data_IF_962827628972
#
_entry.id   IF_962827628972
#
_cell.length_a   1.000
_cell.length_b   1.000
_cell.length_c   1.000
_cell.angle_alpha   90.00
_cell.angle_beta   90.00
_cell.angle_gamma   90.00
#
_symmetry.space_group_name_H-M   'P 1'
#
loop_
_entity.id
_entity.type
_entity.pdbx_description
1 polymer ?
#
# COMPACT_ATOMS: atom_id res chain seq x y z
N UNK A 1 -17.86 1.25 12.96
CA UNK A 1 -17.25 1.75 12.34
C UNK A 1 -16.87 1.03 11.24
N UNK A 2 -16.59 1.76 10.10
CA UNK A 2 -15.92 1.05 9.10
C UNK A 2 -14.30 1.22 8.89
N UNK A 3 -13.92 0.18 8.75
CA UNK A 3 -12.37 0.06 8.94
C UNK A 3 -11.87 1.01 7.47
N UNK A 4 -10.77 1.83 7.11
CA UNK A 4 -10.36 2.03 6.47
C UNK A 4 -9.93 1.60 5.57
N UNK A 5 -10.66 2.01 4.03
CA UNK A 5 -9.88 0.98 3.10
C UNK A 5 -8.32 1.16 2.82
N UNK A 6 -7.57 0.28 2.76
CA UNK A 6 -6.22 0.20 2.37
C UNK A 6 -6.23 0.22 0.96
N UNK A 7 -5.74 1.28 0.10
CA UNK A 7 -5.72 0.98 -1.19
C UNK A 7 -3.30 0.94 -1.30
N UNK A 8 -3.17 -0.01 -2.31
CA UNK A 8 -1.91 -0.53 -2.36
C UNK A 8 -1.83 -0.40 -4.14
N UNK A 9 -0.96 0.44 -4.20
CA UNK A 9 -0.26 0.75 -5.87
C UNK A 9 1.18 -0.09 -5.95
N UNK A 10 0.90 -0.45 -7.02
CA UNK A 10 2.18 -1.73 -7.29
C UNK A 10 2.47 -1.85 -8.87
N UNK A 11 4.01 -1.82 -8.95
CA UNK A 11 3.93 -2.38 -10.31
C UNK A 11 4.72 -3.99 -10.36
N UNK A 12 5.25 -4.50 -11.10
CA UNK A 12 6.12 -6.15 -11.10
C UNK A 12 7.59 -5.93 -10.54
N UNK A 13 7.69 -4.72 -9.33
CA UNK A 13 9.47 -5.07 -8.86
C UNK A 13 9.04 -5.81 -8.02
N UNK A 14 10.51 -6.03 -7.50
CA UNK A 14 10.40 -7.04 -6.03
C UNK A 14 9.95 -6.11 -4.74
N UNK A 15 9.90 -5.03 -4.68
CA UNK A 15 9.84 -4.04 -3.58
C UNK A 15 8.18 -4.09 -3.66
N UNK A 16 7.30 -4.02 -4.63
CA UNK A 16 5.93 -4.74 -4.49
C UNK A 16 5.71 -5.59 -4.30
N UNK A 17 6.47 -7.03 -4.51
CA UNK A 17 6.19 -8.55 -4.09
C UNK A 17 6.68 -8.41 -2.16
N UNK A 18 7.31 -8.08 -1.85
CA UNK A 18 7.61 -7.77 -0.44
C UNK A 18 6.29 -7.02 0.29
N UNK A 19 5.71 -5.78 -0.34
CA UNK A 19 4.50 -5.31 0.44
C UNK A 19 3.63 -5.88 0.13
N UNK A 20 3.18 -6.77 -0.99
CA UNK A 20 1.54 -7.43 -0.89
C UNK A 20 1.97 -9.06 -0.03
N UNK A 21 3.26 -9.88 -0.30
CA UNK A 21 3.70 -10.68 0.92
C UNK A 21 3.16 -10.15 2.36
N UNK A 22 4.03 -9.17 2.68
CA UNK A 22 3.74 -8.34 3.96
C UNK A 22 2.43 -8.34 4.45
N UNK A 23 1.68 -8.04 3.42
CA UNK A 23 -0.46 -7.37 3.78
C UNK A 23 -0.75 -8.80 4.09
N UNK A 24 -0.95 -9.73 3.15
CA UNK A 24 -0.88 -11.27 3.41
C UNK A 24 -0.86 -12.08 4.56
N UNK A 25 0.55 -11.85 4.82
CA UNK A 25 1.17 -12.28 6.35
C UNK A 25 0.11 -11.84 7.34
N UNK A 26 0.00 -10.58 7.48
CA UNK A 26 -0.52 -10.04 8.13
C UNK A 26 -2.20 -9.75 8.26
N UNK A 27 -2.48 -10.49 7.47
CA UNK A 27 -4.02 -10.83 6.93
C UNK A 27 -5.01 -9.20 6.47
N UNK A 28 -4.28 -8.74 6.20
CA UNK A 28 -4.49 -6.84 6.23
C UNK A 28 -5.36 -6.71 4.96
N UNK A 29 -6.73 -6.68 4.65
CA UNK A 29 -7.46 -6.44 3.57
C UNK A 29 -6.84 -5.24 2.55
N UNK A 30 -6.87 -5.80 1.68
CA UNK A 30 -6.35 -4.22 0.55
C UNK A 30 -7.29 -4.41 -0.96
N UNK A 31 -7.25 -3.09 -1.25
CA UNK A 31 -7.01 -3.22 -2.82
C UNK A 31 -6.29 -2.75 -3.67
N UNK A 32 -5.79 -4.33 -4.14
CA UNK A 32 -4.33 -3.61 -5.03
C UNK A 32 -4.66 -2.88 -6.61
N UNK A 33 -3.92 -2.12 -6.77
CA UNK A 33 -4.09 -1.29 -8.34
C UNK A 33 -2.53 -0.89 -8.91
N UNK A 34 -2.45 -1.93 -9.67
CA UNK A 34 -1.26 -2.56 -10.67
C UNK A 34 -0.99 -0.99 -11.79
N UNK A 35 -0.46 -0.08 -11.64
CA UNK A 35 -0.15 0.88 -12.28
C UNK A 35 0.45 0.99 -13.67
N UNK A 36 1.14 -0.72 -13.89
CA UNK A 36 1.64 -0.67 -15.28
C UNK A 36 0.36 -1.49 -15.59
N UNK A 37 -0.42 -2.02 -15.52
CA UNK A 37 -1.85 -2.82 -15.90
C UNK A 37 -2.44 -1.60 -16.45
N UNK A 38 -2.71 -0.41 -15.57
CA UNK A 38 -3.64 0.90 -15.97
C UNK A 38 -3.41 2.58 -15.64
N UNK A 39 -3.69 2.82 -16.82
CA UNK A 39 -3.54 4.39 -16.86
C UNK A 39 -4.21 5.31 -15.80
N UNK A 40 -5.60 4.98 -15.76
CA UNK A 40 -6.25 5.25 -14.65
C UNK A 40 -5.64 5.13 -13.03
N UNK A 41 -4.86 4.23 -12.94
CA UNK A 41 -4.95 3.57 -11.73
C UNK A 41 -3.32 4.67 -11.34
N UNK A 42 -2.47 4.81 -12.22
CA UNK A 42 -1.37 5.37 -12.48
C UNK A 42 -1.75 7.20 -12.39
N UNK A 43 -3.02 7.56 -13.25
CA UNK A 43 -3.28 8.89 -12.94
C UNK A 43 -3.87 9.17 -11.23
N UNK A 44 -4.78 8.12 -10.72
CA UNK A 44 -5.38 7.86 -9.66
C UNK A 44 -4.01 8.23 -8.15
N UNK A 45 -3.15 7.35 -8.41
CA UNK A 45 -2.02 8.04 -7.65
C UNK A 45 -1.40 9.36 -7.87
N UNK A 46 -1.37 9.47 -9.18
CA UNK A 46 -0.52 11.04 -9.08
C UNK A 46 -0.97 12.07 -8.21
N UNK A 47 -2.93 11.67 -8.42
CA UNK A 47 -3.95 12.91 -7.45
C UNK A 47 -3.17 12.57 -5.99
N UNK A 48 -2.72 11.51 -5.68
CA UNK A 48 -2.09 11.80 -4.46
C UNK A 48 -1.05 12.62 -4.16
N UNK A 49 0.04 12.97 -5.13
CA UNK A 49 1.25 13.28 -5.35
C UNK A 49 2.06 12.23 -5.22
N UNK A 50 2.34 11.35 -5.59
CA UNK A 50 2.83 10.01 -5.38
C UNK A 50 2.87 9.58 -6.69
N UNK A 51 4.40 9.35 -6.99
CA UNK A 51 4.93 9.20 -8.23
C UNK A 51 5.80 7.79 -8.39
N UNK A 52 6.45 6.92 -7.38
CA UNK A 52 6.71 5.95 -7.07
C UNK A 52 5.64 4.84 -6.73
N UNK A 53 6.02 3.51 -6.75
CA UNK A 53 5.28 2.54 -6.54
C UNK A 53 6.26 1.64 -6.01
N UNK A 54 6.39 0.82 -4.75
CA UNK A 54 4.90 0.67 -4.20
C UNK A 54 4.59 1.82 -3.44
N UNK A 55 3.26 1.99 -3.03
CA UNK A 55 2.75 2.95 -3.01
C UNK A 55 1.53 2.65 -1.56
N UNK A 56 1.33 3.00 -0.61
CA UNK A 56 -0.01 2.68 0.47
C UNK A 56 -0.66 3.70 0.59
N UNK A 57 -1.90 3.85 0.44
CA UNK A 57 -2.65 5.34 1.33
C UNK A 57 -3.63 4.40 2.34
N UNK A 58 -3.72 5.17 3.10
CA UNK A 58 -5.12 4.62 3.83
C UNK A 58 -5.64 6.17 5.16
N UNK A 59 -6.53 6.44 4.17
CA UNK A 59 -7.39 7.78 4.63
C UNK A 59 -6.43 8.75 4.03
N UNK A 60 -5.70 9.47 4.93
CA UNK A 60 -5.05 10.37 4.71
C UNK A 60 -3.07 10.63 4.21
N UNK A 61 -3.45 8.86 4.93
CA UNK A 61 -1.90 8.48 5.23
C UNK A 61 -1.71 7.70 3.93
N UNK A 62 -0.23 7.87 3.85
CA UNK A 62 0.58 7.71 2.80
C UNK A 62 1.84 7.28 2.93
N UNK A 63 2.44 5.92 2.78
CA UNK A 63 3.84 4.91 2.54
C UNK A 63 4.14 4.77 1.17
N UNK A 64 5.30 5.87 0.87
CA UNK A 64 5.88 5.39 -0.26
C UNK A 64 6.90 4.29 -0.37
N UNK A 65 7.42 3.16 -1.05
CA UNK A 65 8.05 1.78 -0.92
C UNK A 65 7.70 1.23 0.28
N UNK A 66 8.25 0.34 0.64
CA UNK A 66 8.23 -1.01 1.54
C UNK A 66 8.71 -0.47 2.79
N UNK A 67 8.00 0.03 3.67
CA UNK A 67 8.22 0.89 4.51
C UNK A 67 7.76 -0.64 6.46
N UNK A 68 8.43 -1.38 6.26
CA UNK A 68 7.67 -2.30 7.74
C UNK A 68 7.32 -1.75 8.85
N UNK A 69 8.51 -1.01 9.42
CA UNK A 69 7.84 -0.40 10.73
C UNK A 69 6.35 0.85 10.36
N UNK A 70 6.93 1.44 9.38
CA UNK A 70 5.33 2.58 9.11
C UNK A 70 4.33 1.72 8.62
N UNK A 71 4.23 0.69 7.97
CA UNK A 71 2.92 0.32 7.51
C UNK A 71 2.26 -0.66 9.10
N UNK A 72 3.44 -1.31 10.06
CA UNK A 72 2.65 -1.61 10.82
C UNK A 72 2.05 -0.37 12.24
N UNK A 73 2.49 0.94 11.96
CA UNK A 73 2.00 1.75 13.27
C UNK A 73 0.70 2.41 12.40
N UNK A 74 0.55 2.43 10.66
CA UNK A 74 -0.76 2.77 10.39
C UNK A 74 -1.41 1.77 10.15
N UNK A 75 -1.22 0.17 9.95
CA UNK A 75 -2.01 -0.60 9.74
C UNK A 75 -2.79 -0.41 11.73
N UNK A 76 -2.19 -0.33 12.45
CA UNK A 76 -2.81 -0.53 13.70
C UNK A 76 -2.40 -2.57 14.21
N UNK A 77 -1.03 -2.68 13.55
CA UNK A 77 -0.27 -3.98 13.59
C UNK A 77 -0.18 -3.84 14.92
N UNK A 78 0.07 -4.47 15.56
CA UNK A 78 0.55 -4.91 17.40
C UNK A 78 2.05 -5.49 17.36
N UNK A 79 2.96 -5.09 18.11
CA UNK A 79 4.46 -4.97 18.29
C UNK A 79 4.08 -6.84 18.87
N UNK A 80 4.05 -7.67 18.59
CA UNK A 80 4.46 -8.94 19.24
C UNK A 80 5.91 -9.26 19.45
N UNK A 81 6.19 -8.96 20.67
CA UNK A 81 7.39 -8.69 21.29
C UNK A 81 7.98 -10.33 21.21
#
# INVERSE_FOLDING_TARGET
>A
MKQPQVLVYINHDHESRQLLEFLDDQQVPYQKKDVSASRDYLQELQTYNIYVTPAVVVGKQKILGFQKQRLRDILGLAHIS
#
